data_IF_978610175464
#
_entry.id   IF_978610175464
#
_cell.length_a   1.000
_cell.length_b   1.000
_cell.length_c   1.000
_cell.angle_alpha   90.00
_cell.angle_beta   90.00
_cell.angle_gamma   90.00
#
_symmetry.space_group_name_H-M   'P 1'
#
loop_
_entity.id
_entity.type
_entity.pdbx_description
1 polymer ?
#
# COMPACT_ATOMS: atom_id res chain seq x y z
N UNK A 1 -8.28 -13.58 24.00
CA UNK A 1 -8.63 -13.06 22.65
C UNK A 1 -10.11 -11.86 23.15
N UNK A 2 -9.83 -10.77 22.61
CA UNK A 2 -10.62 -9.67 22.97
C UNK A 2 -12.22 -9.57 22.46
N UNK A 3 -12.71 -9.86 22.89
CA UNK A 3 -14.06 -9.58 22.45
C UNK A 3 -14.28 -8.01 22.07
N UNK A 4 -14.43 -7.89 20.19
CA UNK A 4 -14.59 -6.38 19.95
C UNK A 4 -16.64 -7.10 19.29
N UNK A 5 -17.03 -5.06 20.53
CA UNK A 5 -18.20 -5.40 20.31
C UNK A 5 -18.68 -5.40 19.07
N UNK A 6 -20.10 -6.17 18.86
CA UNK A 6 -21.02 -6.49 17.72
C UNK A 6 -19.95 -7.44 16.46
N UNK A 7 -18.91 -8.01 16.78
CA UNK A 7 -18.64 -9.11 15.90
C UNK A 7 -18.28 -10.85 16.89
N UNK A 8 -18.88 -11.93 16.39
CA UNK A 8 -18.76 -13.31 16.87
C UNK A 8 -17.60 -13.54 17.24
N UNK A 9 -17.08 -14.06 18.64
CA UNK A 9 -15.62 -14.06 18.77
C UNK A 9 -15.23 -15.74 18.61
N UNK A 10 -16.34 -16.55 18.22
CA UNK A 10 -15.95 -17.74 17.56
C UNK A 10 -15.65 -17.77 16.35
N UNK A 11 -16.38 -16.94 15.28
CA UNK A 11 -16.42 -16.87 13.81
C UNK A 11 -15.26 -15.59 13.31
N UNK A 12 -15.64 -14.79 13.87
CA UNK A 12 -14.85 -12.83 14.10
C UNK A 12 -15.45 -12.38 12.68
N UNK A 13 -17.07 -13.02 12.53
CA UNK A 13 -18.00 -12.24 11.82
C UNK A 13 -18.98 -11.18 12.50
N UNK A 14 -19.41 -10.50 11.71
CA UNK A 14 -20.06 -9.51 12.32
C UNK A 14 -21.60 -9.63 12.47
N UNK A 15 -21.55 -9.67 13.84
CA UNK A 15 -23.10 -9.89 14.90
C UNK A 15 -24.66 -9.27 13.57
N UNK A 16 -25.68 -10.21 13.58
CA UNK A 16 -26.73 -9.36 12.97
C UNK A 16 -26.72 -8.18 13.78
N UNK A 17 -27.34 -6.78 12.58
CA UNK A 17 -27.76 -5.41 13.53
C UNK A 17 -26.11 -4.84 13.37
N UNK A 18 -25.63 -5.17 13.16
CA UNK A 18 -24.70 -4.36 13.66
C UNK A 18 -24.29 -3.72 11.60
N UNK A 19 -24.19 -2.14 12.04
CA UNK A 19 -24.50 -1.58 10.91
C UNK A 19 -23.12 -0.91 10.40
N UNK A 20 -22.11 -1.30 10.89
CA UNK A 20 -20.50 -1.26 10.21
C UNK A 20 -19.66 -1.78 8.89
N UNK A 21 -20.68 -2.83 9.14
CA UNK A 21 -20.68 -4.12 8.08
C UNK A 21 -21.41 -4.25 6.69
N UNK A 22 -21.85 -3.04 6.88
CA UNK A 22 -22.82 -2.66 5.39
C UNK A 22 -22.08 -2.28 4.18
N UNK A 23 -20.75 -2.22 4.42
CA UNK A 23 -20.12 -2.04 3.02
C UNK A 23 -20.44 -0.06 2.79
N UNK A 24 -20.28 0.79 1.55
CA UNK A 24 -20.39 1.45 0.95
C UNK A 24 -21.84 1.01 -0.34
N UNK A 25 -22.36 1.43 -0.95
CA UNK A 25 -23.57 0.99 -1.93
C UNK A 25 -22.77 1.07 -3.25
N UNK A 26 -21.84 2.43 -3.35
CA UNK A 26 -20.79 2.10 -4.41
C UNK A 26 -20.27 1.18 -4.59
N UNK A 27 -19.54 0.48 -3.17
CA UNK A 27 -18.07 -0.90 -3.21
C UNK A 27 -18.21 -1.60 -4.35
N UNK A 28 -19.63 -2.00 -4.71
CA UNK A 28 -20.18 -2.97 -5.70
C UNK A 28 -19.86 -2.34 -7.49
N UNK A 29 -20.09 -0.92 -7.53
CA UNK A 29 -19.62 -0.41 -8.66
C UNK A 29 -18.00 -0.39 -8.68
N UNK A 30 -17.53 0.33 -8.16
CA UNK A 30 -15.85 0.42 -7.71
C UNK A 30 -15.09 -1.07 -8.06
N UNK A 31 -16.19 -2.26 -7.26
CA UNK A 31 -15.01 -3.47 -7.76
C UNK A 31 -15.16 -3.52 -9.31
N UNK A 32 -16.47 -3.60 -9.52
CA UNK A 32 -16.46 -3.90 -11.22
C UNK A 32 -16.15 -3.04 -11.80
N UNK A 33 -15.53 -2.12 -11.51
CA UNK A 33 -14.56 -1.12 -12.87
C UNK A 33 -13.05 -1.30 -12.57
N UNK A 34 -12.58 -1.89 -11.28
CA UNK A 34 -11.56 -2.45 -11.15
C UNK A 34 -11.58 -3.86 -11.20
N UNK A 35 -12.26 -4.40 -11.69
CA UNK A 35 -12.49 -6.02 -12.46
C UNK A 35 -12.04 -5.18 -14.07
N UNK A 36 -12.68 -4.78 -14.31
CA UNK A 36 -12.64 -4.27 -15.80
C UNK A 36 -11.26 -3.89 -16.23
N UNK A 37 -10.85 -2.75 -15.16
CA UNK A 37 -9.56 -2.18 -15.82
C UNK A 37 -8.49 -3.00 -15.96
N UNK A 38 -8.06 -3.90 -14.61
CA UNK A 38 -7.51 -5.07 -14.44
C UNK A 38 -7.53 -5.69 -15.91
N UNK A 39 -8.74 -6.17 -16.08
CA UNK A 39 -9.08 -7.25 -17.79
C UNK A 39 -8.79 -6.45 -18.63
N UNK A 40 -8.69 -5.28 -18.63
CA UNK A 40 -8.24 -4.36 -19.68
C UNK A 40 -6.66 -4.51 -20.17
N UNK A 41 -6.26 -3.87 -18.95
CA UNK A 41 -4.55 -3.55 -19.15
C UNK A 41 -3.47 -4.91 -19.23
N UNK A 42 -3.10 -4.36 -20.37
CA UNK A 42 -1.96 -5.63 -20.49
C UNK A 42 -0.19 -5.12 -20.48
N UNK A 43 0.06 -6.16 -20.29
CA UNK A 43 2.06 -5.86 -20.14
C UNK A 43 2.38 -4.58 -20.83
N UNK A 44 2.46 -4.56 -21.98
CA UNK A 44 2.38 -3.81 -23.29
C UNK A 44 2.16 -2.41 -23.03
N UNK A 45 1.03 -1.76 -22.26
CA UNK A 45 0.20 -0.85 -22.17
C UNK A 45 0.97 -0.37 -20.61
N UNK A 46 1.37 -1.21 -19.68
CA UNK A 46 2.55 -1.01 -18.60
C UNK A 46 3.85 -0.39 -18.98
N UNK A 47 3.93 -1.45 -20.04
CA UNK A 47 5.38 -0.82 -20.74
C UNK A 47 5.07 0.78 -21.08
N UNK A 48 4.42 0.75 -22.00
CA UNK A 48 3.79 2.21 -22.51
C UNK A 48 3.76 3.35 -21.99
N UNK A 49 2.58 2.78 -20.70
CA UNK A 49 2.74 3.97 -19.68
C UNK A 49 3.84 4.50 -18.89
N UNK A 50 4.88 3.75 -18.80
CA UNK A 50 5.92 3.24 -17.60
C UNK A 50 6.78 4.27 -18.64
N UNK A 51 7.30 3.70 -19.89
CA UNK A 51 8.40 4.77 -20.77
C UNK A 51 8.06 6.36 -20.82
N UNK A 52 6.79 6.40 -20.62
CA UNK A 52 5.98 8.19 -20.97
C UNK A 52 6.29 8.86 -19.26
N UNK A 53 6.06 7.80 -18.18
CA UNK A 53 6.37 8.50 -17.15
C UNK A 53 7.83 8.64 -16.76
N UNK A 54 9.13 8.10 -17.06
CA UNK A 54 10.20 8.08 -17.03
C UNK A 54 10.41 9.71 -18.36
N UNK A 55 9.86 9.59 -19.43
CA UNK A 55 10.30 10.88 -20.27
C UNK A 55 9.24 11.94 -19.24
N UNK A 56 8.60 11.61 -18.51
CA UNK A 56 7.82 13.00 -18.01
C UNK A 56 8.75 13.37 -16.51
N UNK A 57 9.45 12.38 -16.14
CA UNK A 57 10.39 12.10 -14.88
C UNK A 57 11.41 13.36 -15.43
N UNK A 58 12.28 13.24 -16.35
CA UNK A 58 13.25 13.72 -17.33
C UNK A 58 13.11 14.67 -17.66
N UNK A 59 11.63 15.15 -18.03
CA UNK A 59 11.69 16.93 -17.97
C UNK A 59 11.32 17.78 -17.26
N UNK A 60 11.91 17.07 -15.49
CA UNK A 60 12.07 18.05 -14.40
C UNK A 60 10.70 18.08 -13.50
N UNK A 61 9.34 17.21 -14.02
CA UNK A 61 8.26 17.23 -13.16
C UNK A 61 8.63 16.48 -11.49
N UNK A 62 8.36 17.35 -11.04
CA UNK A 62 8.65 16.83 -9.20
C UNK A 62 7.91 15.67 -9.01
N UNK A 63 6.51 16.04 -9.48
CA UNK A 63 5.25 14.51 -8.98
C UNK A 63 5.78 13.29 -10.01
N UNK A 64 6.65 13.47 -10.99
CA UNK A 64 6.80 12.55 -12.00
C UNK A 64 7.96 11.68 -11.81
N UNK A 65 8.99 12.57 -11.01
CA UNK A 65 9.98 11.90 -10.21
C UNK A 65 9.75 11.81 -8.91
N UNK A 66 8.74 11.51 -8.19
CA UNK A 66 8.48 11.33 -6.79
C UNK A 66 7.77 10.05 -7.25
N UNK A 67 6.90 9.49 -8.18
CA UNK A 67 6.05 8.81 -8.55
C UNK A 67 7.38 7.88 -9.06
N UNK A 68 7.83 8.20 -9.83
CA UNK A 68 9.09 6.95 -10.17
C UNK A 68 9.89 6.32 -9.07
N UNK A 69 10.11 7.50 -8.47
CA UNK A 69 11.47 7.40 -7.12
C UNK A 69 10.54 6.08 -6.48
N UNK A 70 8.93 6.60 -6.21
CA UNK A 70 8.55 6.07 -5.05
C UNK A 70 8.39 4.27 -5.69
N UNK A 71 8.20 4.17 -6.41
CA UNK A 71 7.83 2.75 -7.35
C UNK A 71 9.36 1.85 -7.59
N UNK A 72 10.20 2.94 -7.83
CA UNK A 72 11.61 2.04 -8.15
C UNK A 72 12.49 1.59 -6.60
N UNK A 73 12.53 2.63 -6.13
CA UNK A 73 13.32 2.85 -4.77
C UNK A 73 12.60 2.60 -3.19
N UNK A 74 10.93 2.80 -3.41
CA UNK A 74 10.32 2.05 -2.64
C UNK A 74 9.97 3.83 -1.86
N UNK A 75 8.79 3.06 -0.38
CA UNK A 75 8.96 4.30 0.12
C UNK A 75 10.37 4.67 0.99
N UNK A 76 10.94 5.61 1.15
CA UNK A 76 11.97 5.62 1.88
C UNK A 76 11.63 5.16 3.29
N UNK A 77 12.26 4.21 3.64
CA UNK A 77 12.40 3.54 4.73
C UNK A 77 13.11 5.07 5.66
N UNK A 78 12.75 5.68 6.61
CA UNK A 78 12.93 5.63 7.62
C UNK A 78 13.59 4.55 8.45
N UNK A 79 14.87 3.84 8.33
CA UNK A 79 15.27 2.97 8.89
C UNK A 79 15.10 3.21 9.84
N UNK A 80 14.61 2.43 11.22
CA UNK A 80 15.24 2.31 12.69
C UNK A 80 16.86 1.74 12.46
N UNK A 81 17.10 3.59 12.11
CA UNK A 81 18.75 3.94 12.47
C UNK A 81 18.46 4.06 14.05
N UNK A 82 17.71 4.67 14.74
CA UNK A 82 17.97 4.27 16.08
C UNK A 82 18.48 2.98 16.91
N UNK A 83 17.33 2.11 16.11
CA UNK A 83 17.63 1.10 17.03
C UNK A 83 18.58 0.09 16.48
N UNK A 84 19.11 0.32 15.48
CA UNK A 84 20.46 -0.12 14.75
C UNK A 84 21.92 0.12 15.45
N UNK A 85 21.45 1.47 15.06
CA UNK A 85 22.54 2.11 15.55
C UNK A 85 22.66 1.78 17.64
N UNK A 86 21.34 1.68 18.28
CA UNK A 86 21.63 1.27 19.61
C UNK A 86 22.49 -0.09 19.91
N UNK A 87 21.80 -1.12 18.74
CA UNK A 87 22.52 -2.61 18.96
C UNK A 87 24.08 -2.24 18.48
N UNK A 88 24.13 -1.63 17.48
CA UNK A 88 25.95 -1.65 17.43
C UNK A 88 26.24 -0.94 18.50
N UNK A 89 25.65 0.00 19.43
CA UNK A 89 26.73 0.45 20.49
C UNK A 89 26.78 -0.33 21.80
N UNK A 90 25.44 -1.23 21.90
CA UNK A 90 25.73 -2.32 22.93
C UNK A 90 26.79 -3.03 22.50
N UNK A 91 26.99 -3.87 21.84
CA UNK A 91 27.99 -4.75 21.32
C UNK A 91 29.62 -4.05 21.10
N UNK A 92 29.51 -2.73 20.63
CA UNK A 92 30.95 -2.07 20.86
C UNK A 92 31.46 -2.03 22.72
N UNK A 93 30.44 -1.29 23.12
CA UNK A 93 30.53 -1.33 24.93
C UNK A 93 30.87 -3.26 25.11
N UNK A 94 30.50 -4.03 24.71
CA UNK A 94 30.47 -5.01 25.35
C UNK A 94 32.11 -6.07 25.19
N UNK A 95 33.01 -5.35 24.05
CA UNK A 95 34.32 -5.98 24.04
C UNK A 95 34.91 -5.39 24.91
#
# INVERSE_FOLDING_TARGET
MVAIEGMDPRTGRFQPGNTLGQGLKSAKKVRALRQTLLAAVTEEDMIAVTRELVRMAKTGSIEHIRELYSRTLGKPIEADMDQRIADLEELLLSL
#
